data_IF_998610497553
#
_entry.id   IF_998610497553
#
_cell.length_a   1.000
_cell.length_b   1.000
_cell.length_c   1.000
_cell.angle_alpha   90.00
_cell.angle_beta   90.00
_cell.angle_gamma   90.00
#
_symmetry.space_group_name_H-M   'P 1'
#
loop_
_entity.id
_entity.type
_entity.pdbx_description
1 polymer ?
#
# COMPACT_ATOMS: atom_id res chain seq x y z
N UNK A 1 10.56 -16.58 14.68
CA UNK A 1 9.48 -15.97 14.41
C UNK A 1 8.00 -15.73 15.07
N UNK A 2 7.85 -14.72 15.87
CA UNK A 2 6.58 -14.94 16.99
C UNK A 2 5.58 -14.38 15.60
N UNK A 3 4.47 -15.07 16.12
CA UNK A 3 3.01 -14.33 15.35
C UNK A 3 2.51 -13.52 15.94
N UNK A 4 2.71 -12.01 15.34
CA UNK A 4 1.87 -10.79 15.69
C UNK A 4 0.63 -10.49 15.32
N UNK A 5 0.05 -11.42 14.40
CA UNK A 5 -1.44 -10.68 13.93
C UNK A 5 -1.19 -11.19 12.37
N UNK A 6 -2.86 -10.38 12.13
CA UNK A 6 -2.78 -10.73 10.35
C UNK A 6 -3.96 -9.60 10.11
N UNK A 7 -3.35 -8.62 9.08
CA UNK A 7 -4.30 -7.76 8.52
C UNK A 7 -5.75 -8.94 7.42
N UNK A 8 -6.90 -8.49 7.22
CA UNK A 8 -7.79 -8.80 6.42
C UNK A 8 -7.85 -7.78 5.45
N UNK A 9 -7.49 -7.76 4.03
CA UNK A 9 -7.66 -7.37 2.82
C UNK A 9 -9.29 -6.39 3.22
N UNK A 10 -9.43 -4.78 3.31
CA UNK A 10 -10.69 -4.03 3.48
C UNK A 10 -11.47 -4.15 2.08
N UNK A 11 -10.49 -3.86 0.71
CA UNK A 11 -11.43 -3.33 -0.35
C UNK A 11 -11.24 -4.64 -1.19
N UNK A 12 -12.64 -5.01 -1.43
CA UNK A 12 -12.33 -6.33 -2.64
C UNK A 12 -13.08 -6.03 -3.81
N UNK A 13 -11.78 -5.92 -4.52
CA UNK A 13 -12.40 -5.54 -6.36
C UNK A 13 -13.36 -6.74 -7.02
N UNK A 14 -14.08 -5.57 -8.15
CA UNK A 14 -14.68 -6.39 -8.77
C UNK A 14 -13.91 -5.59 -10.04
N UNK A 15 -13.78 -6.39 -10.80
CA UNK A 15 -12.96 -5.51 -12.01
C UNK A 15 -12.97 -6.23 -12.94
N UNK A 16 -13.78 -5.70 -14.37
CA UNK A 16 -13.72 -6.89 -15.24
C UNK A 16 -12.15 -6.19 -16.63
N UNK A 17 -11.78 -6.98 -17.14
CA UNK A 17 -11.58 -8.07 -17.61
C UNK A 17 -10.66 -8.84 -16.13
N UNK A 18 -11.16 -10.51 -15.10
CA UNK A 18 -10.11 -10.86 -14.51
C UNK A 18 -10.35 -10.88 -13.23
N UNK A 19 -10.78 -9.49 -12.53
CA UNK A 19 -10.46 -9.34 -11.02
C UNK A 19 -11.75 -9.37 -10.36
N UNK A 20 -12.50 -10.57 -10.20
CA UNK A 20 -14.04 -11.09 -9.80
C UNK A 20 -13.42 -11.51 -8.53
N UNK A 21 -13.10 -10.81 -7.72
CA UNK A 21 -12.29 -11.04 -6.45
C UNK A 21 -13.96 -11.27 -5.25
N UNK A 22 -14.82 -10.55 -5.42
CA UNK A 22 -16.18 -10.66 -4.51
C UNK A 22 -17.13 -11.63 -4.61
N UNK A 23 -16.96 -12.48 -5.95
CA UNK A 23 -17.26 -13.98 -6.04
C UNK A 23 -16.66 -14.55 -5.01
N UNK A 24 -15.40 -14.61 -3.98
CA UNK A 24 -14.56 -15.66 -3.61
C UNK A 24 -14.35 -15.34 -2.08
N UNK A 25 -14.50 -13.79 -1.68
CA UNK A 25 -13.23 -12.85 -0.95
C UNK A 25 -14.91 -11.77 0.05
N UNK A 26 -15.07 -11.86 1.12
CA UNK A 26 -15.95 -10.94 1.83
C UNK A 26 -14.29 -9.80 2.46
N UNK A 27 -15.14 -8.66 2.26
CA UNK A 27 -14.50 -7.59 2.76
C UNK A 27 -13.79 -7.89 4.13
N UNK A 28 -12.71 -7.43 4.63
CA UNK A 28 -11.88 -7.31 6.03
C UNK A 28 -12.93 -6.84 7.03
N UNK A 29 -12.62 -7.36 8.13
CA UNK A 29 -13.62 -6.58 9.31
C UNK A 29 -12.13 -6.64 10.77
N UNK A 30 -10.80 -6.88 10.31
CA UNK A 30 -10.43 -6.42 11.27
C UNK A 30 -9.40 -4.69 12.14
N UNK A 31 -10.05 -3.62 11.06
CA UNK A 31 -9.46 -2.63 10.94
C UNK A 31 -8.09 -2.44 10.25
N UNK A 32 -7.75 -1.73 10.72
CA UNK A 32 -6.22 -1.42 10.29
C UNK A 32 -4.85 -1.53 10.89
N UNK A 33 -4.85 -2.71 11.67
CA UNK A 33 -4.01 -2.91 12.36
C UNK A 33 -2.31 -2.83 12.37
N UNK A 34 -1.94 -1.82 13.65
CA UNK A 34 -0.13 -1.96 13.16
C UNK A 34 0.25 -2.82 14.09
N UNK A 35 2.05 -3.60 13.44
CA UNK A 35 2.19 -4.75 14.02
C UNK A 35 3.74 -3.60 14.87
N UNK A 36 4.22 -3.94 15.98
CA UNK A 36 5.25 -3.82 16.54
C UNK A 36 6.14 -4.86 16.54
N UNK A 37 6.78 -4.56 15.31
CA UNK A 37 8.42 -5.33 15.19
C UNK A 37 9.09 -5.13 16.03
N UNK A 38 10.54 -5.56 15.95
CA UNK A 38 12.02 -5.18 16.52
C UNK A 38 12.53 -3.96 15.79
N UNK A 39 12.14 -3.76 14.85
CA UNK A 39 12.43 -2.30 13.93
C UNK A 39 11.96 -1.66 13.30
N UNK A 40 10.45 -2.25 13.34
CA UNK A 40 9.44 -0.83 12.55
C UNK A 40 8.16 -1.04 12.67
N UNK A 41 7.34 -0.29 13.07
CA UNK A 41 6.10 -0.30 13.27
C UNK A 41 5.23 -0.79 11.63
N UNK A 42 4.98 -1.48 11.60
CA UNK A 42 4.39 -1.90 10.42
C UNK A 42 3.01 -2.06 10.11
N UNK A 43 3.02 -1.52 9.14
CA UNK A 43 1.60 -1.58 8.55
C UNK A 43 1.34 -2.46 7.07
N UNK A 44 0.16 -3.06 7.14
CA UNK A 44 -0.19 -3.62 5.96
C UNK A 44 -1.34 -3.35 4.96
N UNK A 45 -1.56 -3.60 4.01
CA UNK A 45 -2.68 -2.55 3.38
C UNK A 45 -2.20 -3.38 1.43
N UNK A 46 -3.66 -3.85 1.19
CA UNK A 46 -3.11 -5.12 0.39
C UNK A 46 -3.48 -4.71 -1.15
N UNK A 47 -2.90 -4.59 -2.00
CA UNK A 47 -3.58 -4.55 -3.46
C UNK A 47 -4.01 -3.43 -3.71
N UNK A 48 -5.52 -3.64 -3.71
CA UNK A 48 -6.65 -2.68 -4.46
C UNK A 48 -7.02 -1.72 -3.11
N UNK A 49 -6.33 -1.95 -1.91
CA UNK A 49 -6.24 -1.13 -1.02
C UNK A 49 -6.23 -0.03 -0.95
N UNK A 50 -4.71 0.36 -1.78
CA UNK A 50 -4.31 1.62 -1.85
C UNK A 50 -4.83 2.54 -3.03
N UNK A 51 -6.21 2.55 -3.72
CA UNK A 51 -6.58 3.42 -3.94
C UNK A 51 -8.07 3.83 -3.22
N UNK A 52 -7.44 3.59 -1.55
CA UNK A 52 -8.52 4.27 -0.57
C UNK A 52 -7.51 4.99 0.39
N UNK A 53 -7.41 6.44 -0.03
CA UNK A 53 -6.45 7.26 0.65
C UNK A 53 -7.02 6.82 2.66
N UNK A 54 -8.45 6.86 2.98
CA UNK A 54 -8.52 6.52 4.27
C UNK A 54 -7.79 5.72 4.83
N UNK A 55 -7.42 4.32 3.91
CA UNK A 55 -6.66 3.14 4.83
C UNK A 55 -5.30 3.24 5.34
N UNK A 56 -4.64 4.40 4.06
CA UNK A 56 -3.56 4.75 4.33
C UNK A 56 -3.20 5.76 5.85
N UNK A 57 -4.24 6.64 5.34
CA UNK A 57 -4.20 7.63 7.08
C UNK A 57 -4.69 6.74 7.83
N UNK A 58 -5.79 5.93 8.14
CA UNK A 58 -5.78 5.55 9.05
C UNK A 58 -4.27 4.30 9.87
N UNK A 59 -3.67 3.51 8.79
CA UNK A 59 -2.66 3.00 9.38
C UNK A 59 -1.40 3.98 9.82
N UNK A 60 -1.57 5.21 9.27
CA UNK A 60 -0.41 6.00 9.70
C UNK A 60 -0.72 6.67 11.38
N UNK A 61 -2.39 6.68 11.40
CA UNK A 61 -2.42 7.59 12.90
C UNK A 61 -2.63 5.96 13.58
N UNK A 62 -2.64 4.91 13.28
CA UNK A 62 -2.17 3.78 14.39
C UNK A 62 -0.98 3.77 14.46
N UNK A 63 0.41 4.63 14.34
CA UNK A 63 1.09 4.70 14.23
C UNK A 63 2.70 3.76 13.28
N UNK A 64 1.69 3.94 12.05
CA UNK A 64 2.69 2.71 11.46
C UNK A 64 3.68 3.86 10.92
N UNK A 65 5.22 3.25 10.78
CA UNK A 65 6.51 3.85 10.33
C UNK A 65 6.62 3.69 9.04
N UNK A 66 6.18 2.34 8.68
CA UNK A 66 6.23 1.93 7.39
C UNK A 66 5.15 0.75 7.04
N UNK A 67 4.54 0.75 5.56
CA UNK A 67 3.25 0.16 5.16
C UNK A 67 3.69 -0.75 3.62
N UNK A 68 3.65 -2.25 4.11
CA UNK A 68 3.99 -2.90 3.00
C UNK A 68 2.41 -3.02 1.86
N UNK A 69 2.51 -2.79 0.49
CA UNK A 69 1.69 -2.93 -0.14
C UNK A 69 1.88 -4.28 -0.99
N UNK A 70 1.61 -5.63 -0.78
CA UNK A 70 1.61 -6.38 -1.33
C UNK A 70 0.58 -6.52 -2.71
N UNK A 71 1.01 -6.44 -4.49
CA UNK A 71 0.03 -6.81 -5.16
C UNK A 71 0.15 -7.35 -6.11
N UNK A 72 -1.00 -7.89 -6.92
CA UNK A 72 -0.82 -8.48 -8.00
C UNK A 72 -1.72 -7.75 -9.19
N UNK A 73 -1.11 -6.95 -9.78
CA UNK A 73 -1.78 -5.63 -10.41
C UNK A 73 -1.18 -6.09 -12.18
N UNK A 74 -1.56 -5.56 -12.60
CA UNK A 74 -1.62 -5.93 -14.07
C UNK A 74 -1.36 -4.49 -15.14
N UNK A 75 -0.58 -4.93 -16.13
CA UNK A 75 -0.52 -3.64 -16.95
C UNK A 75 -1.66 -3.49 -17.93
N UNK A 76 -1.91 -1.91 -18.45
CA UNK A 76 -2.93 -1.61 -19.00
C UNK A 76 -3.89 -0.26 -18.25
N UNK A 77 -4.75 -1.29 -17.35
CA UNK A 77 -5.75 -0.17 -16.47
C UNK A 77 -5.15 0.48 -15.55
N UNK A 78 -4.34 -0.05 -14.62
CA UNK A 78 -3.56 0.71 -13.51
C UNK A 78 -2.54 1.01 -13.09
N UNK A 79 -1.52 0.90 -14.41
CA UNK A 79 -0.29 0.93 -14.17
C UNK A 79 0.04 2.48 -13.82
N UNK A 80 -0.44 3.48 -14.46
CA UNK A 80 -0.07 4.80 -13.95
C UNK A 80 -0.56 5.36 -12.85
N UNK A 81 -1.50 4.12 -12.14
CA UNK A 81 -1.56 4.38 -10.82
C UNK A 81 -0.80 4.26 -9.49
N UNK A 82 0.25 3.00 -10.59
CA UNK A 82 1.25 2.42 -9.39
C UNK A 82 2.03 3.35 -8.61
N UNK A 83 2.73 4.19 -9.46
CA UNK A 83 3.86 4.80 -8.82
C UNK A 83 3.07 6.85 -8.54
N UNK A 84 1.57 6.73 -8.96
CA UNK A 84 0.94 7.88 -8.54
C UNK A 84 0.76 8.01 -6.77
N UNK A 85 -0.54 6.69 -7.08
CA UNK A 85 -0.98 6.91 -5.77
C UNK A 85 0.08 6.69 -4.29
N UNK A 86 0.36 5.57 -4.34
CA UNK A 86 2.09 5.28 -3.23
C UNK A 86 2.86 6.27 -3.24
N UNK A 87 3.40 6.59 -3.96
CA UNK A 87 4.19 8.14 -3.46
C UNK A 87 3.50 9.12 -2.97
N UNK A 88 2.34 9.51 -3.40
CA UNK A 88 1.21 10.44 -2.93
C UNK A 88 0.62 10.36 -1.46
N UNK A 89 0.58 8.88 -0.99
CA UNK A 89 0.23 8.56 0.10
C UNK A 89 1.56 8.23 0.68
N UNK A 90 2.63 8.05 0.75
CA UNK A 90 3.47 8.33 1.66
C UNK A 90 3.82 9.70 1.97
N UNK A 91 3.62 10.54 0.81
CA UNK A 91 3.96 11.89 1.66
C UNK A 91 3.05 12.58 2.11
N UNK A 92 1.81 12.14 2.02
CA UNK A 92 0.59 12.72 2.66
C UNK A 92 0.64 12.56 4.02
N UNK A 93 1.15 11.15 4.65
CA UNK A 93 1.06 10.26 5.64
C UNK A 93 2.18 9.86 6.84
N UNK A 94 3.85 10.83 5.96
CA UNK A 94 5.20 10.73 6.47
C UNK A 94 5.55 9.18 7.03
N UNK A 95 4.96 8.37 5.84
CA UNK A 95 5.32 6.84 6.25
C UNK A 95 6.36 6.57 4.86
N UNK A 96 7.70 5.34 4.85
CA UNK A 96 7.58 4.65 4.53
C UNK A 96 6.51 3.42 3.29
N UNK A 97 6.45 3.41 2.38
CA UNK A 97 6.05 2.28 1.73
C UNK A 97 7.06 1.59 0.82
N UNK A 98 6.62 0.24 1.11
CA UNK A 98 6.93 -0.89 0.12
C UNK A 98 6.20 -1.33 -0.91
N UNK A 99 6.07 -1.35 -1.77
CA UNK A 99 5.18 -1.73 -3.32
C UNK A 99 5.70 -3.06 -3.95
N UNK A 100 5.01 -3.83 -3.06
CA UNK A 100 5.63 -5.61 -4.44
C UNK A 100 4.52 -5.59 -5.13
N UNK A 101 4.77 -5.67 -6.33
CA UNK A 101 3.91 -6.39 -7.14
C UNK A 101 4.63 -7.94 -7.92
N UNK A 102 3.48 -8.62 -8.24
CA UNK A 102 4.03 -9.97 -8.88
C UNK A 102 4.43 -9.59 -10.33
N UNK A 103 5.11 -10.84 -10.75
CA UNK A 103 5.85 -10.53 -12.23
C UNK A 103 4.96 -11.93 -13.12
N UNK A 104 5.24 -11.69 -14.55
CA UNK A 104 4.74 -12.61 -15.14
C UNK A 104 3.13 -12.86 -16.00
N UNK A 105 3.26 -13.60 -16.53
CA UNK A 105 1.74 -13.98 -16.69
C UNK A 105 0.82 -15.52 -16.29
N UNK A 106 -0.48 -15.25 -16.21
CA UNK A 106 -1.15 -16.87 -16.66
C UNK A 106 -1.49 -17.69 -17.15
N UNK A 107 -1.04 -18.38 -17.41
CA UNK A 107 -1.73 -19.14 -18.69
C UNK A 107 -3.04 -20.45 -17.93
N UNK A 108 -3.78 -21.14 -18.66
CA UNK A 108 -4.11 -20.12 -19.70
C UNK A 108 -4.78 -18.96 -20.11
N UNK A 109 -5.09 -18.80 -19.05
CA UNK A 109 -5.63 -17.11 -18.91
C UNK A 109 -5.39 -15.63 -18.98
N UNK A 110 -3.72 -15.70 -19.52
CA UNK A 110 -2.94 -14.63 -19.69
C UNK A 110 -3.62 -13.24 -20.66
N UNK A 111 -4.97 -13.54 -21.50
CA UNK A 111 -5.78 -12.87 -22.37
C UNK A 111 -6.38 -12.33 -21.70
N UNK A 112 -6.88 -12.51 -20.71
CA UNK A 112 -7.83 -12.30 -19.46
C UNK A 112 -7.41 -11.51 -18.75
N UNK A 113 -6.24 -11.93 -17.85
CA UNK A 113 -5.37 -11.28 -16.94
C UNK A 113 -4.77 -10.17 -17.33
N UNK A 114 -4.23 -10.30 -18.20
CA UNK A 114 -2.69 -9.33 -18.58
C UNK A 114 -1.72 -10.23 -17.85
N UNK A 115 -0.32 -9.01 -18.30
CA UNK A 115 0.52 -9.09 -17.81
C UNK A 115 0.99 -8.64 -16.35
N UNK A 116 1.29 -9.42 -15.23
CA UNK A 116 1.60 -9.05 -13.51
C UNK A 116 2.97 -8.07 -14.61
N UNK A 117 3.23 -6.67 -13.86
CA UNK A 117 4.40 -6.05 -14.65
C UNK A 117 5.49 -5.62 -12.86
N UNK A 118 5.31 -6.45 -12.45
CA UNK A 118 6.46 -6.36 -11.56
C UNK A 118 6.72 -5.11 -11.09
N UNK A 119 8.02 -4.23 -11.06
CA UNK A 119 7.94 -2.87 -10.82
C UNK A 119 7.80 -2.02 -9.23
N UNK A 120 8.32 -3.47 -8.44
CA UNK A 120 7.88 -3.23 -7.01
C UNK A 120 9.02 -2.08 -6.68
N UNK A 121 8.92 -1.61 -5.43
CA UNK A 121 9.62 0.04 -5.24
C UNK A 121 9.40 0.18 -3.47
N UNK A 122 10.26 0.55 -3.10
CA UNK A 122 11.02 1.68 -1.67
C UNK A 122 10.16 3.08 -2.26
N UNK A 123 9.55 3.53 -1.16
CA UNK A 123 9.25 5.10 -1.25
C UNK A 123 9.10 5.30 -0.28
N UNK A 124 9.78 6.59 0.02
CA UNK A 124 10.33 7.47 1.45
C UNK A 124 9.06 7.90 1.99
N UNK A 125 8.91 9.15 3.38
CA UNK A 125 7.96 9.69 3.63
C UNK A 125 7.41 11.34 2.99
N UNK A 126 8.89 11.57 1.91
CA UNK A 126 8.76 12.49 1.24
C UNK A 126 8.22 12.31 -0.37
N UNK A 127 7.32 10.83 -0.54
CA UNK A 127 6.84 10.64 -1.39
C UNK A 127 7.94 10.71 -2.90
N UNK A 128 9.48 10.10 -2.60
CA UNK A 128 10.28 9.88 -3.50
C UNK A 128 11.01 8.16 -3.56
N UNK A 129 10.33 7.81 -4.89
CA UNK A 129 10.90 6.25 -4.92
C UNK A 129 12.60 6.12 -4.96
N UNK A 130 12.94 5.62 -3.73
CA UNK A 130 14.45 5.60 -3.39
C UNK A 130 15.15 4.30 -3.89
N UNK A 131 14.49 3.06 -4.40
CA UNK A 131 14.71 2.08 -5.17
C UNK A 131 13.36 1.45 -5.74
N UNK A 132 13.22 0.72 -6.79
CA UNK A 132 13.11 0.27 -7.70
C UNK A 132 13.42 -0.47 -8.46
N UNK A 133 12.54 -2.21 -8.85
CA UNK A 133 12.54 -3.71 -9.42
C UNK A 133 12.78 -2.89 -11.06
N UNK A 134 12.75 -4.04 -11.56
CA UNK A 134 12.46 -3.97 -12.91
C UNK A 134 11.47 -4.37 -13.31
N UNK A 135 10.73 -4.37 -14.52
CA UNK A 135 9.65 -4.70 -15.26
C UNK A 135 9.76 -6.33 -16.17
N UNK A 136 8.61 -7.04 -15.15
CA UNK A 136 8.49 -8.52 -15.92
C UNK A 136 9.42 -9.68 -15.26
N UNK A 137 10.93 -9.10 -14.62
CA UNK A 137 11.79 -10.16 -13.80
C UNK A 137 11.20 -10.58 -12.50
N UNK A 138 11.67 -11.60 -11.81
CA UNK A 138 11.85 -11.79 -10.63
C UNK A 138 13.01 -11.07 -9.91
N UNK A 139 12.76 -10.40 -8.98
CA UNK A 139 14.21 -9.45 -8.52
C UNK A 139 13.77 -9.40 -6.85
N UNK A 140 14.90 -9.51 -6.05
CA UNK A 140 14.85 -9.68 -4.18
C UNK A 140 15.33 -8.35 -4.24
N UNK A 141 14.72 -6.94 -4.20
CA UNK A 141 14.80 -5.57 -4.28
C UNK A 141 15.61 -5.57 -2.65
N UNK A 142 16.62 -5.03 -2.42
CA UNK A 142 16.85 -4.71 -1.07
C UNK A 142 17.48 -3.77 -0.78
N UNK A 143 16.86 -2.35 -0.55
CA UNK A 143 17.47 -0.78 0.22
C UNK A 143 17.67 -0.79 1.70
N UNK A 144 18.35 0.04 1.75
CA UNK A 144 18.62 0.40 3.19
C UNK A 144 17.89 1.80 3.57
N UNK A 145 16.67 1.63 4.68
CA UNK A 145 15.84 3.00 4.85
C UNK A 145 16.62 3.74 7.20
N UNK A 146 16.11 5.26 5.99
CA UNK A 146 16.44 5.96 7.55
C UNK A 146 15.20 6.12 7.83
N UNK A 147 14.96 5.47 9.11
CA UNK A 147 13.51 5.42 10.12
C UNK A 147 13.25 6.89 10.90
N UNK A 148 14.82 7.71 11.17
CA UNK A 148 14.22 9.09 11.57
C UNK A 148 14.00 10.14 10.66
N UNK A 149 13.79 10.05 8.95
CA UNK A 149 13.29 10.49 8.18
C UNK A 149 11.82 10.63 8.39
N UNK A 150 10.76 9.46 9.06
CA UNK A 150 9.48 9.59 9.41
C UNK A 150 9.14 10.48 10.34
N UNK A 151 9.64 10.71 11.28
CA UNK A 151 9.78 11.67 12.66
C UNK A 151 10.19 13.60 11.95
N UNK A 152 11.40 13.20 10.99
CA UNK A 152 11.95 14.56 10.40
C UNK A 152 10.93 15.35 9.45
N UNK A 153 9.64 14.20 8.87
CA UNK A 153 8.81 14.97 7.53
C UNK A 153 7.23 15.26 8.52
N UNK A 154 7.43 14.60 9.57
CA UNK A 154 6.16 14.69 10.32
C UNK A 154 6.51 16.12 11.48
N UNK A 155 7.41 16.43 11.75
CA UNK A 155 7.66 17.30 13.08
C UNK A 155 7.88 18.69 11.46
N UNK A 156 8.49 18.39 10.69
CA UNK A 156 8.45 19.58 9.25
C UNK A 156 7.04 19.73 9.31
N UNK A 157 6.21 18.84 8.66
CA UNK A 157 5.00 18.90 7.82
C UNK A 157 3.72 19.07 9.07
N UNK A 158 2.73 19.53 9.60
CA UNK A 158 2.26 19.33 11.44
C UNK A 158 0.92 18.77 10.19
N UNK A 159 1.01 17.81 9.43
CA UNK A 159 -0.33 17.29 9.09
C UNK A 159 -1.02 16.79 9.88
N UNK A 160 -0.80 16.15 10.33
CA UNK A 160 -1.74 15.10 11.83
C UNK A 160 -2.39 16.31 12.77
N UNK A 161 -1.45 16.65 13.14
CA UNK A 161 -1.74 18.08 13.85
C UNK A 161 -3.24 19.32 13.53
N UNK A 162 -2.97 19.91 12.11
CA UNK A 162 -3.69 20.60 11.59
C UNK A 162 -4.86 20.06 10.57
N UNK A 163 -4.99 18.32 11.21
CA UNK A 163 -6.10 17.93 10.78
C UNK A 163 -7.59 18.28 11.21
N UNK A 164 -9.14 18.53 10.49
CA UNK A 164 -9.86 19.09 10.34
C UNK A 164 -10.68 17.68 10.98
N UNK A 165 -11.23 17.06 11.86
CA UNK A 165 -11.83 15.56 11.71
C UNK A 165 -12.99 16.14 12.18
N UNK A 166 -13.41 17.05 12.63
CA UNK A 166 -15.08 17.68 12.82
C UNK A 166 -15.34 18.01 11.43
N UNK A 167 -14.40 18.13 10.29
CA UNK A 167 -15.59 18.08 9.05
C UNK A 167 -15.19 17.31 8.43
N UNK A 168 -14.54 15.85 8.46
CA UNK A 168 -14.71 14.74 7.94
C UNK A 168 -15.67 13.53 7.86
N UNK A 169 -17.09 13.74 9.11
CA UNK A 169 -18.43 13.34 8.73
C UNK A 169 -18.91 12.58 8.10
N UNK A 170 -18.57 13.07 6.71
CA UNK A 170 -19.13 12.93 5.36
C UNK A 170 -18.58 11.63 4.90
N UNK A 171 -16.76 11.36 5.39
CA UNK A 171 -16.01 10.18 4.95
C UNK A 171 -16.87 9.02 5.76
N UNK A 172 -17.30 9.15 6.85
CA UNK A 172 -18.04 8.14 7.62
C UNK A 172 -19.35 7.76 7.41
N UNK A 173 -20.19 8.12 6.41
CA UNK A 173 -21.86 8.57 6.15
C UNK A 173 -21.72 7.10 5.29
N UNK A 174 -22.69 6.60 5.07
CA UNK A 174 -23.06 5.31 3.80
C UNK A 174 -24.23 6.31 3.04
#
# INVERSE_FOLDING_TARGET
GSYLGKYRKTHIPQVAPGFYEKYFFKPGNLGYPVFDTAYVKLGVYICYDRHFPEGWRALALNGAEYIVNPSATVAGLSKYLWELEQPASAAANGVFIGAINRVGTEEPWAKQMGEFYGSSYIVNPRGQIEAQASYGDDELLVHEIDLDMVREVRDTWQFFRDRRSDLYGRLTEK
#
